data_IF_149315889860
#
_entry.id   IF_149315889860
#
_cell.length_a   1.000
_cell.length_b   1.000
_cell.length_c   1.000
_cell.angle_alpha   90.00
_cell.angle_beta   90.00
_cell.angle_gamma   90.00
#
_symmetry.space_group_name_H-M   'P 1'
#
loop_
_entity.id
_entity.type
_entity.pdbx_description
1 polymer ?
#
# COMPACT_ATOMS: atom_id res chain seq x y z
N UNK A 1 -14.76 5.05 -3.15
CA UNK A 1 -13.27 6.35 -3.49
C UNK A 1 -12.57 6.32 -2.59
N UNK A 2 -11.16 5.79 -3.00
CA UNK A 2 -10.17 6.20 -2.63
C UNK A 2 -9.51 7.71 -3.13
N UNK A 3 -10.19 8.47 -3.04
CA UNK A 3 -9.93 9.75 -3.99
C UNK A 3 -8.69 10.44 -3.29
N UNK A 4 -7.80 10.39 -2.37
CA UNK A 4 -6.87 10.62 -2.18
C UNK A 4 -5.64 9.48 -1.38
N UNK A 5 -4.30 9.15 -1.27
CA UNK A 5 -3.61 8.59 -0.73
C UNK A 5 -3.87 9.80 0.51
N UNK A 6 -4.82 9.46 1.24
CA UNK A 6 -5.60 10.10 2.33
C UNK A 6 -4.47 10.41 3.50
N UNK A 7 -3.76 11.39 3.44
CA UNK A 7 -3.59 12.12 4.46
C UNK A 7 -5.29 13.03 5.00
N UNK A 8 -4.55 13.10 6.89
CA UNK A 8 -6.10 13.96 6.87
C UNK A 8 -6.45 15.25 6.95
N UNK A 9 -8.01 15.37 6.97
CA UNK A 9 -8.58 16.57 6.68
C UNK A 9 -8.19 17.46 5.54
N UNK A 10 -8.36 16.78 4.39
CA UNK A 10 -8.28 18.02 2.74
C UNK A 10 -9.80 17.65 2.75
N UNK A 11 -11.15 19.01 3.29
CA UNK A 11 -11.98 19.01 2.84
C UNK A 11 -12.30 18.84 1.01
N UNK A 12 -12.47 18.30 0.27
CA UNK A 12 -13.19 18.46 -0.63
C UNK A 12 -13.68 19.27 -0.65
N UNK A 13 -13.58 20.79 -0.92
CA UNK A 13 -14.04 21.84 -1.31
C UNK A 13 -15.03 21.40 -3.10
N UNK A 14 -16.27 21.45 -2.67
CA UNK A 14 -17.05 21.12 -3.83
C UNK A 14 -17.87 22.02 -4.16
N UNK A 15 -17.05 23.52 -4.83
CA UNK A 15 -17.73 24.84 -5.58
C UNK A 15 -18.00 24.09 -6.75
N UNK A 16 -18.71 23.48 -7.60
CA UNK A 16 -19.14 23.81 -9.04
C UNK A 16 -20.59 23.62 -8.92
N UNK A 17 -21.40 24.75 -8.96
CA UNK A 17 -22.58 25.17 -9.67
C UNK A 17 -23.49 24.78 -10.73
N UNK A 18 -24.05 23.78 -11.40
CA UNK A 18 -24.90 23.58 -12.08
C UNK A 18 -24.67 24.07 -13.72
N UNK A 19 -24.33 22.92 -14.26
CA UNK A 19 -25.32 23.05 -15.60
C UNK A 19 -24.84 21.78 -16.58
N UNK A 20 -26.02 21.24 -16.85
CA UNK A 20 -25.97 19.66 -17.36
C UNK A 20 -25.60 19.67 -18.71
N UNK A 21 -24.04 18.47 -18.61
CA UNK A 21 -23.39 18.07 -19.54
C UNK A 21 -23.11 16.96 -19.40
N UNK A 22 -23.54 15.34 -19.68
CA UNK A 22 -22.84 14.31 -19.21
C UNK A 22 -21.64 14.26 -18.52
N UNK A 23 -21.32 13.84 -17.12
CA UNK A 23 -20.54 13.70 -16.33
C UNK A 23 -19.62 12.37 -16.40
N UNK A 24 -19.02 12.70 -17.86
CA UNK A 24 -18.15 11.38 -18.28
C UNK A 24 -16.54 12.31 -17.84
N UNK A 25 -16.23 12.86 -16.76
CA UNK A 25 -14.77 13.71 -16.47
C UNK A 25 -14.20 12.50 -15.37
N UNK A 26 -14.27 11.67 -15.66
CA UNK A 26 -13.17 10.41 -14.83
C UNK A 26 -12.04 11.46 -14.15
N UNK A 27 -12.19 12.23 -13.17
CA UNK A 27 -10.71 12.98 -12.64
C UNK A 27 -9.97 11.45 -12.23
N UNK A 28 -9.33 11.34 -12.89
CA UNK A 28 -7.94 10.63 -12.17
C UNK A 28 -7.28 11.36 -11.55
N UNK A 29 -7.31 11.43 -10.43
CA UNK A 29 -6.49 12.06 -9.47
C UNK A 29 -5.40 11.17 -9.13
N UNK A 30 -4.50 11.34 -9.76
CA UNK A 30 -2.97 10.50 -9.92
C UNK A 30 -2.42 11.40 -8.56
N UNK A 31 -2.78 10.78 -7.51
CA UNK A 31 -2.69 10.83 -6.11
C UNK A 31 -0.96 10.59 -6.06
N UNK A 32 -0.25 11.02 -5.70
CA UNK A 32 1.25 10.38 -5.21
C UNK A 32 1.74 10.93 -3.93
N UNK A 33 2.65 10.22 -3.15
CA UNK A 33 3.18 10.99 -1.95
C UNK A 33 5.04 9.89 -2.02
N UNK A 34 5.74 10.94 -1.56
CA UNK A 34 6.92 10.13 -1.54
C UNK A 34 7.21 10.25 0.42
N UNK A 35 7.32 9.54 1.15
CA UNK A 35 7.44 9.62 2.72
C UNK A 35 8.48 9.05 2.84
N UNK A 36 9.06 9.75 3.62
CA UNK A 36 10.63 9.44 4.33
C UNK A 36 10.62 9.94 5.98
N UNK A 37 10.77 8.77 6.64
CA UNK A 37 11.25 8.65 8.04
C UNK A 37 12.52 8.82 8.19
N UNK A 38 12.83 9.33 9.58
CA UNK A 38 13.69 10.04 10.11
C UNK A 38 14.46 8.53 10.53
N UNK A 39 15.80 8.21 10.56
CA UNK A 39 16.70 7.13 11.57
C UNK A 39 16.85 7.71 12.83
N UNK A 40 16.40 6.76 13.71
CA UNK A 40 16.39 6.80 15.18
C UNK A 40 15.51 7.34 15.95
N UNK A 41 14.69 6.98 15.62
CA UNK A 41 13.22 8.35 15.67
C UNK A 41 11.82 7.81 14.53
N UNK A 42 10.70 7.99 15.63
CA UNK A 42 9.54 7.72 14.11
C UNK A 42 8.60 9.16 13.57
N UNK A 43 9.31 10.37 13.42
CA UNK A 43 9.00 11.56 12.70
C UNK A 43 9.26 11.27 11.20
N UNK A 44 8.57 12.06 10.13
CA UNK A 44 8.82 11.46 9.16
C UNK A 44 8.35 12.85 8.38
N UNK A 45 8.41 12.73 6.74
CA UNK A 45 8.24 14.09 6.18
C UNK A 45 7.44 13.30 5.11
N UNK A 46 6.47 13.93 4.44
CA UNK A 46 6.33 13.38 2.97
C UNK A 46 5.83 14.56 1.95
N UNK A 47 6.44 14.55 1.13
CA UNK A 47 5.90 15.00 -0.05
C UNK A 47 4.69 14.75 -1.04
N UNK A 48 4.05 15.65 -1.17
CA UNK A 48 2.57 14.95 -2.30
C UNK A 48 2.49 15.77 -3.69
N UNK A 49 1.62 15.23 -4.21
CA UNK A 49 1.20 16.39 -5.76
C UNK A 49 0.69 17.80 -5.07
N UNK A 50 0.23 17.92 -3.69
CA UNK A 50 -0.66 19.52 -3.22
C UNK A 50 0.72 19.95 -2.24
N UNK A 51 2.08 19.57 -2.49
CA UNK A 51 3.05 19.99 -1.89
C UNK A 51 3.90 18.95 -0.50
N UNK A 52 4.16 20.24 0.58
CA UNK A 52 5.69 19.14 1.07
C UNK A 52 4.79 20.10 2.52
N UNK A 53 4.85 18.56 3.36
CA UNK A 53 4.50 19.06 4.69
C UNK A 53 5.60 18.11 5.34
N UNK A 54 6.14 18.85 6.67
CA UNK A 54 6.65 17.84 7.78
C UNK A 54 5.73 17.45 8.56
N UNK A 55 5.53 16.55 9.20
CA UNK A 55 4.85 15.58 10.02
C UNK A 55 5.17 15.88 10.94
N UNK A 56 4.98 16.45 12.45
CA UNK A 56 5.60 15.88 13.81
C UNK A 56 4.91 14.95 14.42
N UNK A 57 4.24 14.16 14.14
CA UNK A 57 3.23 12.69 14.50
C UNK A 57 4.52 11.55 14.20
N UNK A 58 4.20 10.61 14.45
CA UNK A 58 4.83 9.31 14.60
C UNK A 58 4.53 8.53 13.43
N UNK A 59 5.00 7.36 12.80
CA UNK A 59 4.75 7.05 11.66
C UNK A 59 4.12 5.90 11.62
N UNK A 60 3.84 5.50 12.78
CA UNK A 60 2.80 4.57 13.45
C UNK A 60 1.50 4.77 14.03
N UNK A 61 1.25 6.36 13.65
CA UNK A 61 0.03 7.23 14.00
C UNK A 61 -0.98 6.37 13.55
N UNK A 62 -2.11 5.81 14.33
CA UNK A 62 -3.27 5.48 13.52
C UNK A 62 -3.74 6.26 12.65
N UNK A 63 -3.96 7.93 13.02
CA UNK A 63 -4.33 8.85 12.07
C UNK A 63 -3.26 9.44 11.50
N UNK A 64 -1.92 8.65 11.33
CA UNK A 64 -1.13 9.34 10.34
C UNK A 64 -1.29 8.71 8.88
N UNK A 65 -0.52 9.92 7.71
CA UNK A 65 -0.73 9.16 6.29
C UNK A 65 -0.66 7.86 6.24
N UNK A 66 0.43 7.17 6.46
CA UNK A 66 0.61 6.11 6.35
C UNK A 66 -0.50 5.07 6.57
N UNK A 67 -1.11 5.29 8.04
CA UNK A 67 -1.99 4.21 8.68
C UNK A 67 -3.52 4.29 7.69
N UNK A 68 -3.81 5.75 7.55
CA UNK A 68 -4.62 6.14 6.55
C UNK A 68 -4.96 5.61 5.09
N UNK A 69 -3.95 5.96 4.39
CA UNK A 69 -3.65 5.28 3.08
C UNK A 69 -3.72 3.66 3.43
N UNK A 70 -3.80 2.97 4.46
CA UNK A 70 -3.66 1.46 5.02
C UNK A 70 -4.78 1.23 5.03
N UNK A 71 -5.52 2.09 5.46
CA UNK A 71 -7.15 1.74 6.43
C UNK A 71 -7.87 0.80 5.71
N UNK A 72 -7.80 0.56 4.53
CA UNK A 72 -9.08 0.16 3.77
C UNK A 72 -8.41 -1.64 3.76
N UNK A 73 -7.47 -2.00 4.05
CA UNK A 73 -6.65 -2.68 4.22
C UNK A 73 -7.13 -3.55 5.89
N UNK A 74 -6.97 -3.06 6.74
CA UNK A 74 -7.46 -2.87 7.75
C UNK A 74 -8.79 -3.75 8.07
N UNK A 75 -9.66 -3.42 7.89
CA UNK A 75 -11.24 -3.45 8.08
C UNK A 75 -11.50 -5.16 7.59
N UNK A 76 -11.85 -5.67 8.67
CA UNK A 76 -12.46 -7.13 8.49
C UNK A 76 -13.56 -7.44 7.54
N UNK A 77 -14.33 -6.46 7.52
CA UNK A 77 -15.51 -6.26 6.33
C UNK A 77 -15.87 -5.68 5.30
N UNK A 78 -14.57 -6.00 4.81
CA UNK A 78 -14.19 -5.83 3.33
C UNK A 78 -15.14 -5.62 2.61
N UNK A 79 -15.72 -5.17 1.03
CA UNK A 79 -16.62 -5.66 0.14
C UNK A 79 -15.85 -6.34 -0.55
N UNK A 80 -16.67 -7.10 -1.65
CA UNK A 80 -15.97 -8.38 -2.70
C UNK A 80 -15.29 -7.86 -3.63
N UNK A 81 -15.69 -6.57 -3.88
CA UNK A 81 -14.33 -6.10 -5.03
C UNK A 81 -13.20 -5.67 -4.80
N UNK A 82 -12.95 -5.40 -3.15
CA UNK A 82 -11.79 -4.75 -2.62
C UNK A 82 -10.92 -6.35 -2.02
N UNK A 83 -9.65 -5.48 -2.81
CA UNK A 83 -8.52 -7.09 -2.36
C UNK A 83 -7.12 -6.16 -2.15
N UNK A 84 -6.33 -6.90 -1.35
CA UNK A 84 -4.91 -6.35 -1.27
C UNK A 84 -4.13 -7.41 -1.47
N UNK A 85 -2.77 -7.45 -1.69
CA UNK A 85 -1.59 -8.23 -1.13
C UNK A 85 -0.20 -7.22 -0.81
N UNK A 86 0.39 -7.83 0.12
CA UNK A 86 1.33 -7.27 0.91
C UNK A 86 2.57 -8.18 0.40
N UNK A 87 3.46 -7.74 -0.18
CA UNK A 87 5.08 -8.63 -0.39
C UNK A 87 6.22 -7.58 0.58
N UNK A 88 6.75 -8.42 0.77
CA UNK A 88 8.43 -8.37 1.86
C UNK A 88 8.80 -9.16 1.52
N UNK A 89 10.65 -8.86 0.59
CA UNK A 89 11.72 -10.26 1.39
C UNK A 89 11.96 -10.55 2.51
N UNK A 90 11.37 -9.37 3.63
CA UNK A 90 11.51 -9.56 5.13
C UNK A 90 10.15 -9.69 5.54
N UNK A 91 9.33 -10.66 5.63
CA UNK A 91 8.00 -10.13 6.23
C UNK A 91 8.49 -10.30 7.71
N UNK A 92 7.07 -10.30 8.37
CA UNK A 92 6.96 -11.09 9.88
C UNK A 92 6.44 -12.20 10.03
N UNK A 93 7.37 -12.96 10.88
CA UNK A 93 8.17 -14.01 11.01
C UNK A 93 6.54 -14.99 11.65
N UNK A 94 6.14 -15.16 10.87
CA UNK A 94 5.06 -16.37 11.37
C UNK A 94 5.87 -17.82 12.09
N UNK A 95 5.38 -17.94 13.19
CA UNK A 95 5.81 -19.36 13.90
C UNK A 95 6.09 -20.88 13.07
N UNK A 96 6.36 -20.10 11.77
CA UNK A 96 6.22 -21.52 10.85
C UNK A 96 7.62 -21.67 10.36
N UNK A 97 8.61 -23.07 10.84
CA UNK A 97 9.76 -23.58 11.30
C UNK A 97 10.19 -23.01 9.37
N UNK A 98 9.77 -22.85 8.37
CA UNK A 98 10.35 -22.53 7.06
C UNK A 98 10.79 -21.32 6.49
N UNK A 99 10.68 -20.81 7.71
CA UNK A 99 11.96 -19.32 7.74
C UNK A 99 13.22 -19.14 7.20
N UNK A 100 13.60 -20.41 8.32
CA UNK A 100 15.68 -20.67 8.29
C UNK A 100 15.99 -20.81 7.13
N UNK A 101 15.23 -21.65 6.12
CA UNK A 101 15.88 -21.93 4.76
C UNK A 101 15.87 -21.04 3.45
N UNK A 102 15.10 -20.01 3.48
CA UNK A 102 15.38 -19.70 2.16
C UNK A 102 16.20 -18.48 2.06
N UNK A 103 17.07 -19.10 1.28
CA UNK A 103 18.29 -18.58 0.46
C UNK A 103 18.25 -17.39 0.25
N UNK A 104 19.23 -16.26 0.59
CA UNK A 104 18.71 -14.95 0.50
C UNK A 104 19.14 -14.24 -0.90
N UNK A 105 19.09 -14.74 -2.39
CA UNK A 105 20.15 -14.67 -3.17
C UNK A 105 19.02 -14.93 -4.36
N UNK A 106 18.22 -15.81 -4.25
CA UNK A 106 17.46 -15.94 -5.55
C UNK A 106 16.15 -14.84 -5.97
N UNK A 107 15.79 -14.23 -5.06
CA UNK A 107 14.48 -13.57 -4.73
C UNK A 107 14.91 -11.93 -4.65
N UNK A 108 13.81 -11.26 -5.80
CA UNK A 108 14.09 -9.86 -5.94
C UNK A 108 13.97 -9.08 -4.17
N UNK A 109 14.77 -7.99 -4.07
CA UNK A 109 14.93 -7.36 -2.77
C UNK A 109 13.89 -6.45 -2.33
N UNK A 110 12.32 -6.66 -2.73
CA UNK A 110 11.46 -5.74 -3.22
C UNK A 110 10.35 -5.65 -1.89
N UNK A 111 9.80 -4.48 -1.55
CA UNK A 111 8.58 -4.73 -0.91
C UNK A 111 7.61 -3.38 -0.82
N UNK A 112 6.38 -4.10 -0.36
CA UNK A 112 5.38 -2.76 -0.84
C UNK A 112 3.57 -3.52 -0.54
N UNK A 113 2.88 -2.95 -0.87
CA UNK A 113 1.37 -3.16 -0.51
C UNK A 113 0.30 -2.85 -1.45
N UNK A 114 -0.12 -3.53 -2.23
CA UNK A 114 -0.96 -3.60 -3.12
C UNK A 114 -2.60 -2.99 -2.82
N UNK A 115 -3.34 -2.14 -3.26
CA UNK A 115 -4.58 -2.13 -2.77
C UNK A 115 -5.40 -2.09 -4.17
N UNK A 116 -6.49 -2.87 -4.47
CA UNK A 116 -7.32 -2.72 -5.34
C UNK A 116 -9.07 -2.81 -5.39
N UNK A 117 -9.88 -2.07 -5.73
CA UNK A 117 -11.04 -1.80 -6.06
C UNK A 117 -12.05 -2.22 -7.26
N UNK A 118 -12.19 -3.40 -7.48
CA UNK A 118 -12.65 -3.82 -8.82
C UNK A 118 -13.76 -2.68 -9.13
N UNK A 119 -14.74 -2.25 -8.22
CA UNK A 119 -16.19 -1.63 -8.47
C UNK A 119 -15.52 0.16 -8.80
N UNK A 120 -14.87 0.53 -7.75
CA UNK A 120 -14.09 1.53 -8.08
C UNK A 120 -13.30 2.17 -9.49
N UNK A 121 -12.73 0.66 -9.76
CA UNK A 121 -12.06 0.70 -10.82
C UNK A 121 -10.24 1.62 -10.63
N UNK A 122 -10.17 1.48 -9.21
CA UNK A 122 -8.46 2.21 -8.59
C UNK A 122 -7.90 1.24 -7.91
N UNK A 123 -6.64 1.35 -8.57
CA UNK A 123 -5.69 0.77 -6.97
C UNK A 123 -4.44 1.51 -7.16
N UNK A 124 -4.30 0.94 -5.79
CA UNK A 124 -2.80 1.83 -5.13
C UNK A 124 -1.77 1.04 -4.95
N UNK A 125 -0.52 1.17 -5.26
CA UNK A 125 0.70 0.55 -5.25
C UNK A 125 1.46 1.38 -3.82
N UNK A 126 2.43 0.99 -3.26
CA UNK A 126 2.75 1.73 -1.61
C UNK A 126 4.42 0.42 -1.47
N UNK A 127 5.22 1.32 -2.53
CA UNK A 127 6.50 0.78 -2.43
C UNK A 127 7.30 1.14 -0.82
N UNK A 128 8.09 0.34 -0.67
CA UNK A 128 8.51 0.73 0.66
C UNK A 128 10.34 0.00 0.95
N UNK A 129 11.46 0.28 1.82
CA UNK A 129 11.88 -0.18 2.30
C UNK A 129 12.12 -0.72 3.90
N UNK A 130 10.52 -0.82 4.63
CA UNK A 130 10.57 -1.64 5.69
C UNK A 130 10.46 -2.37 5.87
N UNK A 131 11.24 -3.63 6.49
CA UNK A 131 11.42 -4.62 7.32
C UNK A 131 10.00 -5.13 8.01
N UNK A 132 9.66 -5.92 7.70
CA UNK A 132 8.35 -6.90 8.59
C UNK A 132 7.12 -5.84 8.88
N UNK A 133 6.64 -5.04 7.27
CA UNK A 133 6.02 -4.05 6.92
C UNK A 133 5.08 -4.82 6.51
N UNK A 134 4.03 -4.32 6.80
CA UNK A 134 2.98 -4.65 7.97
C UNK A 134 3.28 -5.44 8.90
N UNK A 135 3.42 -4.94 9.84
CA UNK A 135 3.97 -5.84 11.12
C UNK A 135 2.17 -6.73 11.20
N UNK A 136 1.47 -6.12 11.51
CA UNK A 136 -0.18 -6.69 11.72
C UNK A 136 -0.87 -6.09 10.62
N UNK A 137 -2.14 -6.60 10.56
CA UNK A 137 -3.49 -5.71 10.01
C UNK A 137 -4.17 -5.86 11.28
N UNK A 138 -3.76 -4.69 11.21
CA UNK A 138 -4.07 -3.49 12.70
C UNK A 138 -3.89 -1.86 12.67
N UNK A 139 -4.36 -1.25 12.40
CA UNK A 139 -4.21 -0.14 12.26
C UNK A 139 -3.87 0.44 13.49
N UNK A 140 -3.46 -0.06 14.48
CA UNK A 140 -3.14 0.32 15.76
C UNK A 140 -1.72 0.62 15.84
N UNK A 141 -1.28 -1.32 15.32
CA UNK A 141 -0.02 -2.05 15.97
C UNK A 141 0.71 -2.25 14.56
N UNK A 142 0.48 -1.10 13.42
CA UNK A 142 0.73 -2.17 12.12
C UNK A 142 2.35 -1.75 11.71
N UNK A 143 2.84 -1.14 12.48
CA UNK A 143 4.39 0.14 12.75
C UNK A 143 5.10 -1.26 12.81
N UNK A 144 6.52 -2.01 12.26
CA UNK A 144 7.28 -2.78 13.27
C UNK A 144 8.47 -2.06 13.38
N UNK A 145 8.76 -2.71 14.78
CA UNK A 145 9.87 -2.01 15.47
C UNK A 145 11.37 -2.47 14.42
N UNK A 146 11.69 -3.06 13.64
CA UNK A 146 12.28 -2.88 12.88
C UNK A 146 13.03 -1.93 12.28
N UNK A 147 11.68 -1.32 12.03
CA UNK A 147 11.15 -0.21 11.27
C UNK A 147 12.02 1.37 11.59
N UNK A 148 12.69 0.97 13.47
CA UNK A 148 12.58 2.23 13.76
C UNK A 148 14.02 2.87 14.07
N UNK A 149 15.10 1.73 14.18
CA UNK A 149 16.71 2.53 13.62
C UNK A 149 17.13 2.99 12.89
N UNK A 150 16.33 2.60 11.43
CA UNK A 150 17.21 3.11 9.94
C UNK A 150 16.05 4.08 9.71
N UNK A 151 16.34 4.82 8.47
CA UNK A 151 15.45 5.74 7.95
C UNK A 151 15.01 4.86 7.08
N UNK A 152 13.56 5.03 6.38
CA UNK A 152 12.33 4.52 6.00
C UNK A 152 12.10 5.40 4.71
N UNK A 153 11.64 4.73 3.41
CA UNK A 153 11.51 5.46 2.29
C UNK A 153 10.03 4.76 2.23
N UNK A 154 8.79 5.71 1.85
CA UNK A 154 7.33 4.94 1.00
C UNK A 154 7.44 5.80 0.08
N UNK A 155 6.80 4.98 -1.18
CA UNK A 155 6.16 6.08 -2.42
C UNK A 155 4.77 5.33 -2.64
N UNK A 156 3.66 6.14 -2.49
CA UNK A 156 2.62 5.66 -3.20
C UNK A 156 2.21 6.48 -4.62
N UNK A 157 1.88 5.19 -5.26
CA UNK A 157 0.79 5.70 -6.14
C UNK A 157 -0.42 5.25 -6.54
N UNK A 158 -1.59 6.16 -7.33
CA UNK A 158 -2.45 5.82 -7.48
C UNK A 158 -2.48 5.35 -9.38
N UNK A 159 -3.42 4.16 -9.19
CA UNK A 159 -3.27 3.40 -10.75
C UNK A 159 -4.70 2.82 -11.31
N UNK A 160 -4.81 2.47 -12.42
CA UNK A 160 -5.99 2.21 -12.87
C UNK A 160 -6.05 1.02 -12.21
N UNK A 161 -7.29 -0.10 -11.68
CA UNK A 161 -7.33 -1.32 -11.52
C UNK A 161 -6.39 -2.43 -12.76
N UNK A 162 -6.95 -1.94 -13.42
CA UNK A 162 -6.25 -2.73 -14.12
C UNK A 162 -4.78 -2.80 -15.18
N UNK A 163 -3.94 -1.73 -14.60
CA UNK A 163 -2.34 -1.85 -14.01
C UNK A 163 -2.14 -2.42 -13.48
N UNK A 164 -2.85 -3.35 -12.35
CA UNK A 164 -2.40 -4.25 -11.54
C UNK A 164 -1.85 -5.86 -12.47
N UNK A 165 -2.68 -5.90 -13.60
CA UNK A 165 -2.62 -7.09 -14.62
C UNK A 165 -0.88 -6.60 -15.01
N UNK A 166 -0.82 -5.39 -15.43
CA UNK A 166 0.82 -5.29 -16.15
C UNK A 166 1.90 -5.61 -15.41
N UNK A 167 1.47 -4.92 -13.68
CA UNK A 167 2.79 -5.19 -12.54
C UNK A 167 2.41 -6.28 -12.14
N UNK A 168 1.62 -7.30 -12.60
CA UNK A 168 1.39 -8.76 -11.77
C UNK A 168 2.81 -9.70 -12.95
N UNK A 169 2.82 -9.04 -14.02
CA UNK A 169 3.47 -10.18 -15.18
C UNK A 169 4.73 -9.19 -15.19
N UNK A 170 5.03 -8.14 -14.98
CA UNK A 170 6.09 -7.55 -15.51
C UNK A 170 6.83 -8.11 -14.15
N UNK A 171 6.72 -7.59 -13.02
CA UNK A 171 7.43 -8.23 -11.71
C UNK A 171 7.69 -9.32 -12.11
N UNK A 172 9.02 -9.25 -11.34
CA UNK A 172 10.39 -10.70 -10.95
C UNK A 172 9.44 -11.87 -10.67
N UNK A 173 9.69 -12.98 -10.99
CA UNK A 173 9.02 -14.27 -10.51
C UNK A 173 8.93 -13.83 -8.74
N UNK A 174 8.46 -13.11 -7.74
CA UNK A 174 8.71 -12.91 -6.48
C UNK A 174 8.40 -14.12 -5.79
N UNK A 175 8.00 -14.99 -6.38
CA UNK A 175 6.79 -15.89 -6.37
C UNK A 175 6.62 -16.94 -5.13
N UNK A 176 7.84 -16.49 -3.93
CA UNK A 176 7.91 -17.07 -2.57
C UNK A 176 7.86 -16.12 -1.47
N UNK A 177 7.59 -14.94 -1.89
CA UNK A 177 7.41 -13.99 -0.52
C UNK A 177 6.33 -12.96 0.03
N UNK A 178 5.24 -13.49 -1.03
CA UNK A 178 3.85 -13.12 -0.40
C UNK A 178 3.60 -13.71 0.82
N UNK A 179 3.90 -13.88 1.40
CA UNK A 179 4.16 -14.56 2.82
C UNK A 179 3.34 -13.51 3.85
N UNK A 180 2.45 -13.13 4.14
CA UNK A 180 1.77 -11.93 4.93
C UNK A 180 0.38 -11.67 4.51
N UNK A 181 -0.36 -10.84 4.81
CA UNK A 181 -1.70 -10.71 4.45
C UNK A 181 -2.03 -10.68 3.11
N UNK A 182 -3.40 -11.39 3.05
CA UNK A 182 -3.13 -11.17 1.39
C UNK A 182 -5.51 -11.51 1.45
N UNK A 183 -6.18 -10.63 0.83
CA UNK A 183 -7.12 -11.20 0.08
C UNK A 183 -7.48 -10.83 -1.41
N UNK A 184 -7.92 -12.21 -1.83
CA UNK A 184 -7.68 -12.08 -3.51
C UNK A 184 -8.81 -11.75 -3.96
N UNK A 185 -9.16 -10.61 -4.25
CA UNK A 185 -10.63 -10.21 -5.76
C UNK A 185 -10.16 -10.93 -6.62
N UNK A 186 -11.34 -11.52 -6.88
CA UNK A 186 -11.26 -12.14 -8.97
C UNK A 186 -10.26 -11.38 -9.77
N UNK A 187 -8.81 -10.70 -9.13
CA UNK A 187 -8.44 -10.60 -9.86
C UNK A 187 -7.26 -12.23 -10.27
N UNK A 188 -8.09 -12.46 -11.58
CA UNK A 188 -7.60 -13.52 -12.17
C UNK A 188 -6.13 -13.44 -12.07
N UNK A 189 -5.26 -12.78 -12.19
CA UNK A 189 -3.81 -12.33 -12.33
C UNK A 189 -2.60 -12.35 -10.91
N UNK A 190 -3.45 -13.08 -9.63
CA UNK A 190 -2.68 -13.51 -8.86
C UNK A 190 -2.71 -14.77 -8.69
N UNK A 191 -3.46 -15.84 -9.66
CA UNK A 191 -2.84 -17.33 -9.97
C UNK A 191 -2.15 -17.87 -10.68
N UNK A 192 -1.11 -17.76 -9.59
CA UNK A 192 0.10 -18.55 -10.71
C UNK A 192 -0.23 -19.55 -10.92
N UNK A 193 0.05 -20.56 -12.53
CA UNK A 193 -0.39 -21.62 -13.01
C UNK A 193 -0.06 -22.45 -11.62
N UNK A 194 -0.74 -23.38 -10.90
CA UNK A 194 0.10 -24.82 -11.09
C UNK A 194 0.04 -25.06 -12.20
N UNK A 195 0.81 -25.50 -12.53
CA UNK A 195 1.83 -26.40 -13.72
C UNK A 195 2.79 -27.36 -13.05
N UNK A 196 2.53 -28.56 -13.21
CA UNK A 196 2.74 -30.06 -13.32
C UNK A 196 4.21 -30.09 -12.47
#
# INVERSE_FOLDING_TARGET
NFSECIVGNVECIFSLWTLGHSLSSLCLVFSRFILYKAPKGQRYMYISTYGKEKINTNIGDPHGVLANTLSPMFDNNMPQSFGFLSYNDQPPVSKTSDFENLKSGVYGHSKGVVLGDSQTQTALWLTHSTPRFPEKRDQQNFWPKTGEANGQTFMCVTLQFSDLEVIGKTGPQSERRTQGYQRKCNIKTFKARHGR
#
